data_IF_918904939512
#
_entry.id   IF_918904939512
#
_cell.length_a   1.000
_cell.length_b   1.000
_cell.length_c   1.000
_cell.angle_alpha   90.00
_cell.angle_beta   90.00
_cell.angle_gamma   90.00
#
_symmetry.space_group_name_H-M   'P 1'
#
loop_
_entity.id
_entity.type
_entity.pdbx_description
1 polymer ?
#
# COMPACT_ATOMS: atom_id res chain seq x y z
N UNK A 1 37.93 -39.57 -11.33
CA UNK A 1 36.47 -38.82 -11.67
C UNK A 1 36.88 -37.38 -10.41
N UNK A 2 37.20 -36.45 -10.87
CA UNK A 2 37.37 -35.24 -10.58
C UNK A 2 36.39 -34.68 -10.67
N UNK A 3 35.19 -34.49 -10.34
CA UNK A 3 33.91 -33.07 -10.58
C UNK A 3 34.60 -31.81 -10.27
N UNK A 4 34.79 -31.20 -10.78
CA UNK A 4 34.89 -29.62 -11.02
C UNK A 4 34.33 -28.43 -9.99
N UNK A 5 34.90 -27.88 -9.52
CA UNK A 5 34.72 -26.92 -8.20
C UNK A 5 33.73 -25.81 -8.80
N UNK A 6 33.42 -25.77 -10.24
CA UNK A 6 32.57 -24.94 -11.62
C UNK A 6 31.13 -25.28 -10.72
N UNK A 7 30.67 -26.13 -10.53
CA UNK A 7 29.33 -26.71 -10.41
C UNK A 7 28.58 -26.68 -9.51
N UNK A 8 29.80 -26.23 -8.28
CA UNK A 8 29.30 -25.66 -6.92
C UNK A 8 29.15 -24.43 -6.93
N UNK A 9 30.13 -23.92 -7.97
CA UNK A 9 29.98 -21.80 -7.91
C UNK A 9 28.78 -21.73 -8.58
N UNK A 10 28.39 -22.29 -9.44
CA UNK A 10 26.75 -22.04 -10.15
C UNK A 10 25.65 -22.15 -9.31
N UNK A 11 25.57 -23.17 -8.40
CA UNK A 11 24.64 -23.81 -7.78
C UNK A 11 24.28 -22.53 -6.72
N UNK A 12 25.99 -21.99 -6.07
CA UNK A 12 25.80 -20.78 -5.04
C UNK A 12 25.02 -19.34 -5.72
N UNK A 13 25.01 -19.32 -6.84
CA UNK A 13 25.19 -17.73 -7.48
C UNK A 13 23.52 -17.60 -7.96
N UNK A 14 22.82 -19.33 -8.07
CA UNK A 14 21.44 -19.27 -8.51
C UNK A 14 20.11 -18.83 -7.03
N UNK A 15 20.96 -18.63 -6.18
CA UNK A 15 20.49 -18.83 -4.26
C UNK A 15 20.31 -17.35 -4.06
N UNK A 16 20.95 -16.40 -4.69
CA UNK A 16 20.44 -14.90 -4.26
C UNK A 16 19.57 -14.57 -4.89
N UNK A 17 18.06 -14.76 -4.38
CA UNK A 17 17.02 -13.96 -4.55
C UNK A 17 17.84 -12.55 -2.96
N UNK A 18 17.67 -11.89 -3.65
CA UNK A 18 17.92 -10.94 -2.93
C UNK A 18 16.45 -11.17 -1.20
N UNK A 19 16.21 -11.53 -0.41
CA UNK A 19 15.28 -11.08 0.66
C UNK A 19 15.30 -9.43 0.84
N UNK A 20 14.57 -8.55 0.21
CA UNK A 20 13.86 -7.70 0.62
C UNK A 20 13.48 -7.59 2.21
N UNK A 21 14.33 -7.20 3.34
CA UNK A 21 13.39 -6.73 4.48
C UNK A 21 12.84 -6.14 4.51
N UNK A 22 11.77 -5.95 3.85
CA UNK A 22 11.05 -5.29 4.01
C UNK A 22 9.18 -5.70 4.38
N UNK A 23 8.51 -5.40 5.78
CA UNK A 23 7.47 -5.64 5.27
C UNK A 23 6.50 -5.46 4.94
N UNK A 24 5.96 -4.30 3.54
CA UNK A 24 5.67 -4.17 3.11
C UNK A 24 5.85 -5.20 1.86
N UNK A 25 6.89 -5.34 1.38
CA UNK A 25 7.37 -6.54 0.37
C UNK A 25 7.32 -8.15 0.47
N UNK A 26 7.43 -8.20 2.27
CA UNK A 26 7.48 -9.57 2.46
C UNK A 26 6.28 -9.83 2.92
N UNK A 27 5.62 -8.82 3.77
CA UNK A 27 4.63 -9.50 4.48
C UNK A 27 3.18 -9.31 3.49
N UNK A 28 3.19 -7.66 3.24
CA UNK A 28 1.35 -7.26 2.22
C UNK A 28 1.75 -7.16 0.74
N UNK A 29 3.09 -7.21 0.07
CA UNK A 29 3.16 -7.46 -0.87
C UNK A 29 2.30 -8.71 -1.12
N UNK A 30 2.25 -8.65 -2.78
CA UNK A 30 1.68 -10.31 -3.94
C UNK A 30 2.78 -10.51 -4.39
N UNK A 31 3.22 -11.46 -4.69
CA UNK A 31 3.81 -11.58 -5.88
C UNK A 31 2.91 -11.78 -7.63
N UNK A 32 3.42 -10.27 -8.29
CA UNK A 32 2.59 -10.26 -9.40
C UNK A 32 3.73 -11.31 -10.85
N UNK A 33 4.48 -11.96 -10.58
CA UNK A 33 5.50 -12.75 -11.55
C UNK A 33 4.83 -14.23 -12.15
N UNK A 34 4.87 -14.30 -12.87
CA UNK A 34 3.85 -16.08 -13.41
C UNK A 34 5.45 -17.03 -13.50
N UNK A 35 5.58 -18.04 -12.73
CA UNK A 35 6.21 -19.22 -12.21
C UNK A 35 6.46 -19.66 -13.36
N UNK A 36 7.66 -19.93 -13.75
CA UNK A 36 7.79 -21.02 -14.45
C UNK A 36 7.69 -22.43 -14.53
N UNK A 37 7.08 -22.89 -15.34
CA UNK A 37 6.57 -25.01 -14.69
C UNK A 37 5.44 -24.55 -14.22
N UNK A 38 4.28 -23.70 -14.12
CA UNK A 38 3.01 -23.92 -13.72
C UNK A 38 2.33 -23.99 -14.80
N UNK A 39 2.39 -24.19 -16.10
CA UNK A 39 1.28 -23.86 -17.55
C UNK A 39 0.59 -25.24 -17.06
N UNK A 40 -0.79 -25.34 -17.82
CA UNK A 40 -1.84 -25.87 -17.43
C UNK A 40 -1.89 -26.73 -16.33
N UNK A 41 -1.33 -26.45 -15.03
CA UNK A 41 -1.64 -26.58 -13.70
C UNK A 41 -2.88 -25.89 -13.15
N UNK A 42 -3.75 -26.55 -12.13
CA UNK A 42 -4.46 -25.83 -11.54
C UNK A 42 -4.22 -26.52 -10.05
N UNK A 43 -3.81 -25.01 -9.18
CA UNK A 43 -3.03 -24.93 -7.67
C UNK A 43 -4.89 -24.28 -6.98
N UNK A 44 -4.65 -24.78 -5.63
CA UNK A 44 -4.82 -24.34 -4.32
C UNK A 44 -4.36 -23.46 -3.77
N UNK A 45 -4.41 -21.62 -3.82
CA UNK A 45 -3.77 -21.21 -3.09
C UNK A 45 -4.39 -20.64 -1.55
N UNK A 46 -3.77 -20.81 -1.01
CA UNK A 46 -4.42 -20.24 0.41
C UNK A 46 -3.00 -18.88 0.84
N UNK A 47 -3.69 -17.55 1.01
CA UNK A 47 -2.99 -16.45 1.69
C UNK A 47 -3.39 -15.91 3.03
N UNK A 48 -3.27 -16.22 3.86
CA UNK A 48 -3.75 -16.34 5.48
C UNK A 48 -2.48 -15.18 6.10
N UNK A 49 -3.05 -13.78 6.36
CA UNK A 49 -2.08 -12.98 7.41
C UNK A 49 -2.88 -12.70 8.70
N UNK A 50 -1.92 -13.25 9.61
CA UNK A 50 -2.71 -12.86 11.12
C UNK A 50 -1.71 -11.87 11.49
N UNK A 51 -2.57 -10.98 12.25
CA UNK A 51 -2.06 -9.40 12.44
C UNK A 51 -2.35 -8.74 13.66
N UNK A 52 -1.75 -7.97 14.57
CA UNK A 52 -1.54 -7.08 15.89
C UNK A 52 -0.79 -6.40 15.70
N UNK A 53 -1.74 -5.23 15.04
CA UNK A 53 -1.28 -3.78 15.43
C UNK A 53 -2.01 -3.02 16.30
N UNK A 54 -0.84 -2.04 16.87
CA UNK A 54 -1.12 -0.61 18.33
C UNK A 54 -0.63 0.62 17.66
N UNK A 55 -1.48 1.57 17.58
CA UNK A 55 -1.09 2.91 17.41
C UNK A 55 -1.42 3.76 18.83
N UNK A 56 -0.63 4.39 19.37
CA UNK A 56 -0.89 5.41 20.50
C UNK A 56 -0.13 6.63 19.95
N UNK A 57 -1.53 7.11 19.96
CA UNK A 57 -1.53 8.76 19.11
C UNK A 57 -1.84 9.90 20.37
N UNK A 58 -0.66 10.69 20.68
CA UNK A 58 -0.24 11.74 21.37
C UNK A 58 -0.90 12.97 20.91
N UNK A 59 -1.60 13.00 19.17
CA UNK A 59 -1.83 14.18 18.81
C UNK A 59 -2.93 14.54 18.81
N UNK A 60 -3.70 15.83 18.39
CA UNK A 60 -4.78 15.73 17.66
C UNK A 60 -4.76 15.75 16.30
N UNK A 61 -4.11 15.08 15.27
CA UNK A 61 -4.09 14.88 14.01
C UNK A 61 -5.12 13.61 13.89
N UNK A 62 -4.92 12.33 14.46
CA UNK A 62 -5.63 11.23 14.74
C UNK A 62 -6.05 10.63 16.08
N UNK A 63 -6.72 9.57 16.16
CA UNK A 63 -6.91 8.98 17.44
C UNK A 63 -5.64 7.20 17.61
N UNK A 64 -5.49 7.81 18.59
CA UNK A 64 -4.99 5.88 18.75
C UNK A 64 -6.14 4.99 18.70
N UNK A 65 -5.65 3.21 18.41
CA UNK A 65 -6.91 2.91 18.38
C UNK A 65 -5.66 1.33 18.41
N UNK A 66 -6.65 0.27 18.51
CA UNK A 66 -5.93 -1.56 18.39
C UNK A 66 -6.26 -2.08 17.27
N UNK A 67 -5.57 -2.76 16.89
CA UNK A 67 -6.22 -3.38 15.36
C UNK A 67 -5.74 -4.94 15.44
N UNK A 68 -6.48 -5.85 15.99
CA UNK A 68 -6.14 -7.19 16.06
C UNK A 68 -7.35 -7.63 14.66
N UNK A 69 -6.71 -8.89 14.04
CA UNK A 69 -7.44 -9.50 12.95
C UNK A 69 -6.47 -10.57 12.24
N UNK A 70 -7.43 -10.79 11.49
CA UNK A 70 -6.40 -11.83 10.42
C UNK A 70 -7.36 -11.47 9.24
N UNK A 71 -6.75 -11.64 7.46
CA UNK A 71 -7.28 -11.96 6.62
C UNK A 71 -6.31 -13.11 5.89
N UNK A 72 -7.72 -13.82 4.61
CA UNK A 72 -7.46 -15.22 4.44
C UNK A 72 -8.61 -14.82 2.63
N UNK A 73 -7.06 -14.83 1.73
CA UNK A 73 -7.02 -15.50 0.62
C UNK A 73 -7.57 -17.04 0.62
N UNK A 74 -8.52 -17.77 -0.58
CA UNK A 74 -8.33 -19.22 -0.74
C UNK A 74 -8.94 -19.05 -1.78
N UNK A 75 -8.23 -19.62 -3.07
CA UNK A 75 -8.43 -19.28 -4.35
C UNK A 75 -7.69 -20.39 -5.54
N UNK A 76 -8.54 -20.76 -6.37
CA UNK A 76 -7.74 -21.87 -7.38
C UNK A 76 -7.19 -20.81 -8.36
N UNK A 77 -6.44 -21.24 -8.66
CA UNK A 77 -5.20 -20.71 -9.85
C UNK A 77 -5.20 -22.00 -11.03
N UNK A 78 -5.36 -20.98 -12.18
CA UNK A 78 -5.21 -21.86 -13.10
C UNK A 78 -4.31 -21.05 -14.42
N UNK A 79 -3.32 -21.78 -14.84
CA UNK A 79 -2.72 -20.87 -16.06
C UNK A 79 -3.23 -22.07 -17.03
N UNK A 80 -3.58 -21.27 -18.39
CA UNK A 80 -3.91 -22.25 -19.38
C UNK A 80 -3.02 -21.82 -20.51
N UNK A 81 -2.45 -20.89 -20.81
CA UNK A 81 -1.34 -20.60 -21.41
C UNK A 81 -0.11 -20.17 -20.53
N UNK A 82 1.18 -19.76 -21.19
CA UNK A 82 2.15 -19.19 -20.82
C UNK A 82 2.04 -17.74 -20.10
N UNK A 83 1.62 -16.65 -21.26
CA UNK A 83 0.65 -15.64 -21.40
C UNK A 83 -0.39 -15.24 -20.45
N UNK A 84 -1.14 -16.52 -19.79
CA UNK A 84 -2.36 -16.30 -19.11
C UNK A 84 -2.31 -16.78 -17.85
N UNK A 85 -2.97 -16.21 -16.74
CA UNK A 85 -3.32 -16.54 -15.12
C UNK A 85 -4.69 -16.33 -14.62
N UNK A 86 -5.55 -17.00 -14.46
CA UNK A 86 -6.81 -17.05 -13.77
C UNK A 86 -6.91 -17.15 -12.55
N UNK A 87 -7.74 -16.72 -11.59
CA UNK A 87 -7.66 -16.77 -10.00
C UNK A 87 -9.10 -16.68 -9.80
N UNK A 88 -9.66 -17.29 -8.98
CA UNK A 88 -10.95 -17.42 -8.66
C UNK A 88 -11.20 -17.92 -6.92
N UNK A 89 -11.79 -17.46 -6.11
CA UNK A 89 -11.54 -17.96 -4.99
C UNK A 89 -12.89 -16.86 -3.98
N UNK A 90 -12.03 -16.90 -2.94
CA UNK A 90 -13.00 -16.12 -1.72
C UNK A 90 -11.61 -15.01 -0.96
N UNK A 91 -12.23 -14.03 -0.61
CA UNK A 91 -11.22 -12.94 0.31
C UNK A 91 -12.11 -12.72 1.46
N UNK A 92 -11.71 -13.12 2.98
CA UNK A 92 -12.28 -12.80 3.99
C UNK A 92 -11.19 -11.55 4.85
N UNK A 93 -11.75 -10.62 5.86
CA UNK A 93 -11.11 -9.87 6.44
C UNK A 93 -11.92 -10.39 7.57
N UNK A 94 -10.99 -9.91 8.84
CA UNK A 94 -11.73 -9.90 10.64
C UNK A 94 -10.91 -9.01 11.31
N UNK A 95 -11.91 -8.24 11.96
CA UNK A 95 -11.32 -7.52 12.93
C UNK A 95 -11.87 -7.72 14.44
N UNK A 96 -11.11 -8.35 15.53
CA UNK A 96 -11.42 -8.19 16.67
C UNK A 96 -12.07 -7.01 17.25
N UNK A 97 -12.83 -6.82 18.36
CA UNK A 97 -13.11 -5.93 19.12
C UNK A 97 -13.21 -4.21 18.12
N UNK A 98 -13.42 -4.02 16.77
CA UNK A 98 -13.62 -3.10 16.01
C UNK A 98 -15.14 -3.29 16.09
N UNK A 99 -16.19 -2.03 16.21
CA UNK A 99 -17.32 -1.75 15.90
C UNK A 99 -17.09 -0.60 14.45
N UNK A 100 -16.60 -0.13 13.67
CA UNK A 100 -15.81 0.68 12.71
C UNK A 100 -14.73 -0.18 11.86
N UNK A 101 -14.57 0.51 10.65
CA UNK A 101 -13.24 0.79 9.55
C UNK A 101 -12.17 1.35 10.62
N UNK A 102 -11.27 0.97 10.43
CA UNK A 102 -9.97 1.96 11.25
C UNK A 102 -9.81 2.86 9.88
N UNK A 103 -9.95 2.68 8.76
CA UNK A 103 -9.23 3.20 7.64
C UNK A 103 -10.16 4.53 7.25
N UNK A 104 -9.98 5.63 7.83
CA UNK A 104 -10.26 7.01 7.07
C UNK A 104 -10.91 7.27 5.68
N UNK A 105 -9.38 6.72 5.23
CA UNK A 105 -9.78 6.54 3.56
C UNK A 105 -10.90 6.34 2.98
N UNK A 106 -11.44 5.04 3.62
CA UNK A 106 -12.68 4.53 3.12
C UNK A 106 -13.76 4.61 4.01
N UNK A 107 -13.91 5.40 4.92
CA UNK A 107 -15.03 5.79 5.96
C UNK A 107 -16.49 6.31 5.88
N UNK A 108 -16.16 6.50 4.11
CA UNK A 108 -17.56 7.36 3.44
C UNK A 108 -18.13 6.48 2.12
N UNK A 109 -17.12 5.40 1.82
CA UNK A 109 -17.41 4.12 0.69
C UNK A 109 -19.10 3.48 1.78
N UNK A 110 -19.91 3.46 0.77
CA UNK A 110 -21.15 3.09 0.95
C UNK A 110 -21.33 1.16 1.88
N UNK A 111 -20.25 0.83 1.37
CA UNK A 111 -19.66 -0.70 1.77
C UNK A 111 -19.65 -0.63 3.55
N UNK A 112 -18.59 0.72 3.65
CA UNK A 112 -18.31 0.80 5.04
C UNK A 112 -18.73 1.49 5.99
N UNK A 113 -19.83 1.91 5.60
CA UNK A 113 -21.30 2.86 7.06
C UNK A 113 -21.49 1.55 7.70
N UNK A 114 -20.74 1.59 8.76
CA UNK A 114 -20.82 0.62 9.70
C UNK A 114 -21.97 -0.72 10.06
N UNK A 115 -22.34 -1.41 8.56
CA UNK A 115 -23.23 -1.99 8.75
C UNK A 115 -23.05 -3.76 8.55
N UNK A 116 -21.90 -3.22 7.64
CA UNK A 116 -20.88 -4.64 7.30
C UNK A 116 -20.06 -4.85 8.68
N UNK A 117 -19.54 -3.72 8.94
CA UNK A 117 -18.47 -4.11 10.29
C UNK A 117 -19.51 -4.28 12.00
N UNK A 118 -20.60 -4.90 11.82
CA UNK A 118 -21.41 -4.84 12.88
C UNK A 118 -20.99 -6.57 13.25
N UNK A 119 -20.82 -7.22 12.37
CA UNK A 119 -20.14 -8.72 12.67
C UNK A 119 -18.70 -8.74 12.61
N UNK A 120 -17.78 -7.62 11.99
CA UNK A 120 -16.47 -7.82 12.11
C UNK A 120 -15.55 -8.45 11.07
N UNK A 121 -16.80 -9.23 10.04
CA UNK A 121 -16.69 -9.99 9.06
C UNK A 121 -16.59 -9.32 7.85
N UNK A 122 -15.58 -9.27 6.50
CA UNK A 122 -15.65 -9.16 5.40
C UNK A 122 -15.93 -10.08 4.49
N UNK A 123 -16.25 -10.57 3.53
CA UNK A 123 -16.40 -11.85 2.58
C UNK A 123 -16.66 -11.08 1.39
N UNK A 124 -15.95 -11.45 0.20
CA UNK A 124 -15.95 -10.88 -0.97
C UNK A 124 -15.86 -12.22 -1.74
N UNK A 125 -16.09 -12.10 -3.12
CA UNK A 125 -15.09 -13.01 -4.15
C UNK A 125 -14.54 -12.72 -4.78
N UNK A 126 -13.41 -12.98 -4.97
CA UNK A 126 -12.27 -13.00 -5.49
C UNK A 126 -11.78 -13.39 -6.58
N UNK A 127 -11.79 -12.81 -7.75
CA UNK A 127 -11.32 -12.93 -9.10
C UNK A 127 -10.28 -12.19 -9.81
N UNK A 128 -9.44 -12.91 -10.55
CA UNK A 128 -8.68 -11.87 -10.98
C UNK A 128 -8.04 -13.14 -12.34
N UNK A 129 -7.85 -12.07 -13.41
CA UNK A 129 -7.33 -12.26 -14.66
C UNK A 129 -6.17 -11.68 -15.16
N UNK A 130 -5.30 -12.55 -15.36
CA UNK A 130 -3.44 -11.67 -16.27
C UNK A 130 -3.23 -12.24 -17.34
N UNK A 131 -2.79 -11.33 -18.38
CA UNK A 131 -2.73 -11.68 -19.48
C UNK A 131 -1.46 -10.44 -19.38
N UNK A 132 -0.45 -11.61 -20.03
CA UNK A 132 1.19 -10.66 -20.52
C UNK A 132 0.97 -10.93 -22.01
N UNK A 133 1.10 -9.66 -21.75
CA UNK A 133 0.62 -9.06 -23.65
C UNK A 133 2.19 -8.62 -24.19
N UNK A 134 2.75 -9.11 -23.65
CA UNK A 134 4.30 -9.17 -23.68
C UNK A 134 5.17 -9.65 -22.66
N UNK A 135 6.38 -9.68 -22.87
CA UNK A 135 7.67 -10.02 -21.80
C UNK A 135 7.81 -9.10 -21.13
N UNK A 136 6.87 -7.73 -20.93
CA UNK A 136 7.39 -6.15 -20.60
C UNK A 136 5.93 -5.74 -20.09
N UNK A 137 5.08 -6.14 -20.37
CA UNK A 137 3.46 -5.75 -19.96
C UNK A 137 2.96 -6.65 -19.77
N UNK A 138 1.89 -6.47 -18.62
CA UNK A 138 0.88 -7.31 -17.75
C UNK A 138 -0.18 -6.40 -18.15
N UNK A 139 -1.45 -6.76 -18.36
CA UNK A 139 -2.56 -6.85 -18.33
C UNK A 139 -3.77 -7.96 -17.09
N UNK A 140 -3.97 -6.79 -16.08
CA UNK A 140 -5.14 -7.33 -14.88
C UNK A 140 -6.33 -7.01 -15.02
N UNK A 141 -7.47 -7.72 -14.69
CA UNK A 141 -8.95 -7.80 -14.39
C UNK A 141 -9.29 -7.60 -13.91
N UNK A 142 -10.09 -7.63 -12.62
CA UNK A 142 -10.62 -8.10 -11.49
C UNK A 142 -10.14 -7.82 -9.95
N UNK A 143 -9.44 -8.61 -9.37
CA UNK A 143 -8.52 -7.95 -7.95
C UNK A 143 -6.79 -7.56 -8.57
N UNK A 144 -6.94 -6.73 -8.25
CA UNK A 144 -5.51 -6.00 -8.91
C UNK A 144 -4.22 -6.40 -7.66
N UNK A 145 -2.83 -6.43 -8.31
CA UNK A 145 -2.37 -6.01 -7.09
C UNK A 145 -2.04 -4.68 -6.91
N UNK A 146 -2.75 -4.87 -5.86
CA UNK A 146 -3.01 -3.56 -5.13
C UNK A 146 -2.25 -2.74 -4.12
N UNK A 147 -2.30 -2.34 -2.84
CA UNK A 147 -1.86 -1.67 -2.02
C UNK A 147 -0.37 -1.73 -1.64
N UNK A 148 0.21 -2.32 -1.03
CA UNK A 148 1.82 -2.35 -0.98
C UNK A 148 2.35 -2.52 -2.40
N UNK A 149 1.77 -3.14 -3.51
CA UNK A 149 1.93 -3.31 -4.65
C UNK A 149 2.48 -1.82 -5.77
N UNK A 150 1.81 -1.36 -5.25
CA UNK A 150 1.93 0.21 -6.24
C UNK A 150 3.42 1.01 -5.53
N UNK A 151 4.09 0.55 -4.45
CA UNK A 151 5.36 1.34 -4.07
C UNK A 151 4.95 2.91 -3.94
N UNK A 152 3.65 3.25 -3.72
CA UNK A 152 3.77 4.71 -3.33
C UNK A 152 4.30 4.78 -1.95
N UNK A 153 4.60 6.60 -2.21
CA UNK A 153 5.54 6.82 -0.93
C UNK A 153 4.78 7.21 0.35
N UNK A 154 4.87 7.22 1.40
CA UNK A 154 4.25 7.20 2.73
C UNK A 154 2.66 8.54 2.50
N UNK A 155 3.16 9.85 2.56
CA UNK A 155 2.18 10.20 2.23
C UNK A 155 0.92 10.89 1.08
N UNK A 156 1.34 9.20 0.30
CA UNK A 156 0.40 9.43 -0.61
C UNK A 156 -0.77 7.96 -0.21
N UNK A 157 0.36 6.82 0.67
CA UNK A 157 -0.66 5.56 0.60
C UNK A 157 0.69 5.32 2.26
N UNK A 158 -0.90 5.05 3.21
CA UNK A 158 -0.53 4.44 4.46
C UNK A 158 -0.42 3.25 4.42
N UNK A 159 0.46 2.18 4.57
CA UNK A 159 0.65 0.60 4.50
C UNK A 159 -0.41 0.27 5.49
N UNK A 160 -0.85 0.00 6.78
CA UNK A 160 -1.95 -0.32 7.35
C UNK A 160 -3.39 -0.48 6.51
N UNK A 161 -2.99 0.35 5.26
CA UNK A 161 -4.71 -0.19 4.46
C UNK A 161 -4.63 -1.66 4.04
N UNK A 162 -3.70 -2.28 3.88
CA UNK A 162 -3.01 -3.70 3.67
C UNK A 162 -3.46 -4.86 4.34
N UNK A 163 -3.86 -4.42 6.07
CA UNK A 163 -4.70 -4.83 6.99
C UNK A 163 -6.18 -4.54 6.95
N UNK A 164 -6.61 -3.37 6.60
CA UNK A 164 -7.90 -3.13 6.93
C UNK A 164 -8.49 -2.26 5.74
N UNK A 165 -7.98 -2.69 4.04
CA UNK A 165 -8.75 -2.50 3.01
C UNK A 165 -9.57 -3.47 2.18
N UNK A 166 -10.12 -3.61 1.95
CA UNK A 166 -10.42 -4.45 1.21
C UNK A 166 -9.54 -4.21 -0.38
N UNK A 167 -9.58 -6.17 -1.38
CA UNK A 167 -9.16 -5.59 -2.64
C UNK A 167 -9.20 -4.68 -3.15
N UNK A 168 -8.15 -3.97 -3.93
CA UNK A 168 -8.45 -3.20 -4.88
C UNK A 168 -9.05 -4.26 -6.10
N UNK A 169 -10.09 -3.34 -6.83
CA UNK A 169 -10.67 -4.34 -7.94
C UNK A 169 -10.59 -3.28 -9.47
N UNK A 170 -10.33 -3.77 -10.52
CA UNK A 170 -10.78 -3.17 -11.36
C UNK A 170 -10.08 -3.24 -12.90
N UNK A 171 -8.92 -2.69 -13.48
CA UNK A 171 -8.06 -3.01 -14.50
C UNK A 171 -6.77 -2.31 -13.45
N UNK A 172 -5.81 -2.68 -14.31
CA UNK A 172 -4.14 -2.49 -13.65
C UNK A 172 -3.24 -3.35 -15.27
N UNK A 173 -2.35 -2.13 -15.23
CA UNK A 173 -1.37 -2.38 -16.46
C UNK A 173 0.20 -2.13 -15.86
N UNK A 174 0.95 -3.35 -15.88
CA UNK A 174 1.98 -2.92 -15.41
C UNK A 174 2.93 -3.45 -16.42
N UNK A 175 3.95 -2.34 -16.67
CA UNK A 175 4.85 -2.31 -17.75
C UNK A 175 6.43 -1.88 -16.98
N UNK A 176 7.24 -3.36 -17.34
CA UNK A 176 8.67 -3.23 -16.76
C UNK A 176 10.01 -3.67 -17.62
N UNK A 177 9.69 -2.98 -18.61
CA UNK A 177 11.29 -3.06 -19.08
C UNK A 177 12.37 -1.85 -18.12
N UNK A 178 13.76 -2.47 -18.39
CA UNK A 178 14.98 -2.98 -17.83
C UNK A 178 15.27 -1.75 -17.03
N UNK A 179 14.50 -0.53 -17.28
CA UNK A 179 14.91 0.38 -16.62
C UNK A 179 13.65 1.33 -16.62
N UNK A 180 12.24 1.08 -16.89
CA UNK A 180 11.25 1.59 -16.22
C UNK A 180 10.37 0.58 -15.22
N UNK A 181 9.70 0.87 -14.49
CA UNK A 181 8.82 -0.05 -13.64
C UNK A 181 7.52 1.29 -13.43
N UNK A 182 6.21 0.87 -14.29
CA UNK A 182 5.32 1.28 -14.12
C UNK A 182 4.44 0.12 -14.26
N UNK A 183 3.46 1.13 -13.11
CA UNK A 183 2.07 0.63 -12.40
C UNK A 183 1.16 1.63 -12.83
N UNK A 184 0.03 1.51 -13.49
CA UNK A 184 -1.41 2.41 -13.81
C UNK A 184 -2.15 1.24 -13.28
N UNK A 185 -3.35 1.95 -12.92
CA UNK A 185 -4.54 1.45 -12.06
C UNK A 185 -5.74 2.11 -12.18
N UNK A 186 -6.94 1.21 -12.39
CA UNK A 186 -8.57 1.66 -11.83
C UNK A 186 -8.57 0.60 -11.01
N UNK A 187 -8.72 1.12 -9.55
CA UNK A 187 -9.59 1.01 -8.56
C UNK A 187 -11.22 1.09 -8.35
N UNK A 188 -12.10 0.47 -8.97
CA UNK A 188 -13.59 0.49 -8.76
C UNK A 188 -14.15 0.37 -7.23
N UNK A 189 -14.06 1.48 -6.27
CA UNK A 189 -14.33 1.45 -5.27
C UNK A 189 -15.89 0.85 -4.88
N UNK A 190 -16.64 1.69 -5.17
CA UNK A 190 -18.25 1.59 -5.03
C UNK A 190 -18.76 1.86 -7.01
N UNK A 191 -19.54 0.72 -6.83
CA UNK A 191 -20.42 1.59 -8.28
C UNK A 191 -22.30 1.21 -7.58
N UNK A 192 -23.04 1.98 -8.78
CA UNK A 192 -24.56 1.99 -8.30
C UNK A 192 -25.16 1.18 -9.37
N UNK A 193 -26.72 1.14 -8.95
CA UNK A 193 -27.42 0.65 -9.24
C UNK A 193 -28.51 1.60 -9.49
N UNK A 194 -29.67 1.85 -9.87
CA UNK A 194 -30.90 2.56 -9.83
C UNK A 194 -31.40 2.60 -8.79
N UNK A 195 -31.64 3.82 -8.25
CA UNK A 195 -32.47 3.70 -6.70
C UNK A 195 -30.96 3.73 -5.51
N UNK A 196 -30.01 3.33 -5.80
CA UNK A 196 -29.14 3.33 -4.88
C UNK A 196 -28.62 4.97 -4.16
N UNK A 197 -28.71 4.49 -3.00
CA UNK A 197 -28.58 6.33 -2.08
C UNK A 197 -27.00 6.43 -1.67
N UNK A 198 -26.37 5.87 -2.34
CA UNK A 198 -24.63 6.35 -2.11
C UNK A 198 -24.10 6.56 -3.68
N UNK A 199 -23.08 7.03 -3.28
CA UNK A 199 -22.07 7.25 -4.58
C UNK A 199 -21.58 6.49 -5.26
N UNK A 200 -21.08 6.94 -6.72
CA UNK A 200 -20.23 6.28 -7.79
C UNK A 200 -18.66 6.63 -6.94
N UNK A 201 -17.81 5.63 -6.74
CA UNK A 201 -16.71 5.78 -6.41
C UNK A 201 -15.16 5.13 -6.88
N UNK A 202 -14.34 5.66 -7.54
CA UNK A 202 -13.46 5.13 -7.87
C UNK A 202 -11.78 5.98 -8.22
N UNK A 203 -10.60 5.13 -7.86
CA UNK A 203 -9.48 5.50 -7.79
C UNK A 203 -8.85 5.54 -9.02
N UNK A 204 -8.10 6.17 -9.80
CA UNK A 204 -7.19 6.04 -10.90
C UNK A 204 -6.09 6.32 -10.18
N UNK A 205 -4.71 5.09 -10.21
CA UNK A 205 -3.42 5.47 -9.64
C UNK A 205 -2.26 5.60 -10.94
N UNK A 206 -1.38 6.04 -10.81
CA UNK A 206 -0.50 5.73 -11.35
C UNK A 206 1.24 6.10 -10.05
N UNK A 207 1.91 4.81 -10.57
CA UNK A 207 3.36 4.96 -9.77
C UNK A 207 4.39 4.49 -10.83
N UNK A 208 5.13 5.46 -10.94
CA UNK A 208 6.71 5.10 -11.83
C UNK A 208 8.14 5.39 -11.29
N UNK A 209 8.91 4.58 -11.62
CA UNK A 209 10.34 4.80 -10.94
C UNK A 209 11.01 4.24 -12.88
N UNK A 210 12.22 5.48 -12.72
CA UNK A 210 13.08 5.71 -13.91
C UNK A 210 14.07 5.49 -13.25
N UNK A 211 15.09 4.37 -13.79
CA UNK A 211 16.22 3.75 -13.54
C UNK A 211 17.46 4.73 -13.92
N UNK A 212 18.35 5.85 -13.83
CA UNK A 212 18.90 6.34 -14.59
C UNK A 212 20.35 5.94 -15.16
N UNK A 213 20.31 4.97 -13.72
CA UNK A 213 22.02 4.40 -14.08
C UNK A 213 21.58 2.86 -14.20
N UNK A 214 22.63 1.93 -14.76
CA UNK A 214 22.37 0.71 -15.07
C UNK A 214 21.45 0.00 -13.98
N UNK A 215 20.40 -0.93 -14.05
CA UNK A 215 20.09 -1.82 -13.25
C UNK A 215 21.27 -2.60 -12.83
N UNK A 216 22.14 -3.24 -13.43
CA UNK A 216 23.45 -4.06 -12.57
C UNK A 216 24.35 -3.20 -11.86
N UNK A 217 24.16 -1.84 -11.70
CA UNK A 217 25.34 -1.18 -10.93
C UNK A 217 24.64 -1.78 -9.70
N UNK A 218 25.67 -1.64 -8.90
CA UNK A 218 25.57 -1.32 -7.35
C UNK A 218 24.99 -0.05 -7.07
N UNK A 219 25.56 1.13 -7.30
CA UNK A 219 24.61 2.16 -7.11
C UNK A 219 23.33 2.44 -8.16
N UNK A 220 22.33 3.30 -7.62
CA UNK A 220 21.27 3.77 -8.61
C UNK A 220 21.05 4.85 -8.56
N UNK A 221 20.75 5.60 -9.27
CA UNK A 221 20.05 6.51 -9.29
C UNK A 221 18.75 6.95 -10.02
N UNK A 222 17.63 7.25 -9.55
CA UNK A 222 16.19 6.69 -10.19
C UNK A 222 15.35 8.16 -9.76
N UNK A 223 14.56 8.53 -10.79
CA UNK A 223 13.64 9.50 -10.78
C UNK A 223 12.28 8.57 -10.56
N UNK A 224 11.21 8.96 -9.80
CA UNK A 224 9.95 8.64 -9.22
C UNK A 224 9.13 9.70 -9.80
N UNK A 225 7.60 9.37 -10.10
CA UNK A 225 6.23 9.92 -10.34
C UNK A 225 5.47 9.61 -9.71
N UNK A 226 4.19 9.82 -8.84
CA UNK A 226 3.32 8.87 -8.57
C UNK A 226 2.08 9.99 -8.77
N UNK A 227 0.71 9.37 -9.03
CA UNK A 227 -0.57 10.38 -8.80
C UNK A 227 -1.49 9.09 -8.48
N UNK A 228 -2.80 9.95 -8.10
CA UNK A 228 -3.90 8.91 -7.34
C UNK A 228 -5.13 10.20 -7.47
N UNK A 229 -6.13 10.04 -8.47
CA UNK A 229 -7.28 10.44 -8.89
C UNK A 229 -8.41 9.88 -8.28
N UNK A 230 -9.00 10.36 -7.10
CA UNK A 230 -10.04 10.11 -6.63
C UNK A 230 -11.37 10.87 -7.05
N UNK A 231 -12.34 10.15 -7.43
CA UNK A 231 -13.60 10.50 -7.86
C UNK A 231 -14.67 9.75 -7.29
N UNK A 232 -16.20 10.92 -6.81
CA UNK A 232 -16.92 9.81 -5.97
C UNK A 232 -18.59 11.39 -6.85
N UNK A 233 -18.93 10.47 -7.48
CA UNK A 233 -20.51 11.13 -7.49
C UNK A 233 -20.47 11.45 -9.16
N UNK A 234 -21.48 11.89 -9.49
CA UNK A 234 -21.90 12.56 -10.74
C UNK A 234 -22.19 11.47 -11.64
N UNK A 235 -23.29 10.49 -10.87
CA UNK A 235 -24.21 9.25 -11.72
C UNK A 235 -25.71 10.08 -12.07
N UNK A 236 -26.17 9.48 -12.95
CA UNK A 236 -27.51 10.23 -13.85
C UNK A 236 -28.77 9.49 -12.93
N UNK A 237 -28.49 8.41 -12.47
CA UNK A 237 -29.53 7.97 -11.52
C UNK A 237 -29.99 7.50 -10.22
N UNK A 238 -29.14 8.49 -9.77
CA UNK A 238 -29.31 9.06 -8.06
C UNK A 238 -30.39 9.52 -7.32
N UNK A 239 -30.86 9.00 -6.28
CA UNK A 239 -31.91 9.75 -5.60
C UNK A 239 -31.69 10.32 -4.64
N UNK A 240 -30.05 10.96 -4.43
CA UNK A 240 -29.37 12.05 -3.83
C UNK A 240 -29.17 13.15 -4.44
N UNK A 241 -30.19 14.19 -4.54
CA UNK A 241 -29.87 15.20 -5.08
C UNK A 241 -29.35 16.13 -4.44
N UNK A 242 -28.31 15.88 -3.02
CA UNK A 242 -27.67 16.48 -2.18
C UNK A 242 -26.17 16.05 -2.01
N UNK A 243 -25.86 15.33 -2.77
CA UNK A 243 -24.24 15.04 -2.67
C UNK A 243 -23.61 15.57 -3.94
N UNK A 244 -22.70 16.65 -4.17
CA UNK A 244 -22.18 17.20 -4.83
C UNK A 244 -20.57 16.05 -4.86
N UNK A 245 -20.65 16.01 -6.44
CA UNK A 245 -19.34 15.19 -7.41
C UNK A 245 -18.29 16.13 -6.07
N UNK A 246 -17.38 14.84 -6.35
CA UNK A 246 -16.06 15.23 -5.42
C UNK A 246 -15.22 14.79 -6.66
N UNK A 247 -13.72 15.73 -6.42
CA UNK A 247 -12.55 14.83 -7.26
C UNK A 247 -11.36 15.73 -6.78
N UNK A 248 -10.64 14.82 -6.23
CA UNK A 248 -9.18 15.35 -5.68
C UNK A 248 -8.14 14.14 -6.00
N UNK A 249 -7.37 15.05 -6.24
CA UNK A 249 -5.63 14.48 -6.60
C UNK A 249 -4.59 14.40 -6.15
N UNK A 250 -3.79 13.45 -5.49
CA UNK A 250 -2.74 13.82 -4.90
C UNK A 250 -1.41 13.59 -6.05
N UNK A 251 -0.16 14.13 -5.97
CA UNK A 251 0.99 14.10 -6.85
C UNK A 251 2.33 13.48 -5.88
N UNK A 252 2.62 12.96 -6.36
CA UNK A 252 4.94 13.15 -5.95
C UNK A 252 5.66 13.40 -7.27
N UNK A 253 6.84 14.04 -7.06
CA UNK A 253 7.84 13.62 -8.11
C UNK A 253 8.66 13.70 -7.35
N UNK A 254 9.91 13.21 -7.77
CA UNK A 254 10.90 13.05 -6.42
C UNK A 254 12.38 12.11 -7.56
N UNK A 255 13.26 12.04 -6.93
CA UNK A 255 14.15 11.70 -6.87
C UNK A 255 15.53 10.48 -5.82
N UNK A 256 15.39 9.84 -6.32
CA UNK A 256 16.68 8.74 -4.93
C UNK A 256 17.98 8.29 -5.77
N UNK A 257 18.34 7.71 -4.26
CA UNK A 257 20.14 7.76 -4.76
C UNK A 257 19.84 5.76 -4.10
N UNK A 258 20.14 4.80 -4.16
CA UNK A 258 20.09 3.33 -3.65
C UNK A 258 21.46 3.00 -3.84
N UNK A 259 22.24 2.29 -2.98
CA UNK A 259 23.45 1.66 -2.78
C UNK A 259 23.18 0.34 -2.78
N UNK A 260 23.26 -0.78 -3.47
CA UNK A 260 23.28 -2.46 -3.08
C UNK A 260 24.73 -2.73 -2.37
N UNK A 261 24.70 -3.08 -1.08
CA UNK A 261 26.11 -3.30 -0.60
C UNK A 261 26.58 -4.31 -0.65
N UNK A 262 25.48 -5.15 -0.87
CA UNK A 262 25.92 -6.48 -1.09
C UNK A 262 26.49 -7.64 0.07
N UNK A 263 26.59 -6.96 0.99
CA UNK A 263 27.21 -7.33 2.31
C UNK A 263 26.72 -7.96 3.35
N UNK A 264 27.05 -9.05 4.20
CA UNK A 264 26.25 -10.04 4.65
C UNK A 264 25.58 -9.32 5.77
N UNK A 265 26.02 -7.83 6.85
CA UNK A 265 25.45 -7.37 7.18
C UNK A 265 24.72 -6.22 6.57
N UNK A 266 25.20 -5.28 6.16
CA UNK A 266 24.40 -4.00 5.22
C UNK A 266 24.01 -4.59 4.03
N UNK A 267 22.83 -4.55 3.53
CA UNK A 267 22.72 -5.09 2.15
C UNK A 267 22.40 -3.76 1.24
N UNK A 268 21.40 -2.68 1.73
CA UNK A 268 20.80 -1.82 0.77
C UNK A 268 20.98 -0.55 2.01
N UNK A 269 21.52 0.83 1.10
CA UNK A 269 21.22 2.30 2.01
C UNK A 269 20.30 2.46 1.19
N UNK A 270 19.43 3.43 1.01
CA UNK A 270 18.97 4.73 0.06
C UNK A 270 18.38 5.58 0.78
N UNK A 271 18.47 6.85 0.36
CA UNK A 271 17.68 8.26 0.37
C UNK A 271 16.67 8.43 -0.74
N UNK A 272 15.80 8.57 -0.65
CA UNK A 272 15.22 9.66 -1.09
C UNK A 272 14.03 10.96 -0.77
N UNK A 273 14.50 11.90 -2.15
CA UNK A 273 13.49 13.06 -1.85
C UNK A 273 12.17 13.00 -2.95
N UNK A 274 11.01 13.81 -2.13
CA UNK A 274 10.04 13.85 -2.75
C UNK A 274 9.30 15.10 -2.98
N UNK A 275 8.67 15.69 -3.64
CA UNK A 275 7.64 16.55 -3.72
C UNK A 275 6.27 16.32 -4.00
N UNK A 276 5.67 16.59 -3.16
CA UNK A 276 3.95 16.34 -3.00
C UNK A 276 3.19 17.34 -3.37
N UNK A 277 1.99 16.98 -4.14
CA UNK A 277 0.88 17.91 -4.42
C UNK A 277 -0.42 17.78 -3.68
N UNK A 278 -1.30 18.22 -3.75
CA UNK A 278 -2.86 17.64 -3.26
C UNK A 278 -3.26 18.99 -4.01
N UNK A 279 -4.85 18.54 -5.06
CA UNK A 279 -5.86 19.52 -5.54
C UNK A 279 -7.11 19.01 -5.42
N UNK A 280 -8.44 19.53 -4.97
CA UNK A 280 -9.30 19.36 -5.00
C UNK A 280 -9.71 20.29 -5.96
N UNK A 281 -10.27 19.34 -7.26
CA UNK A 281 -11.09 19.75 -8.30
C UNK A 281 -12.42 20.38 -8.50
N UNK A 282 -13.30 19.05 -7.94
CA UNK A 282 -14.33 19.35 -7.21
C UNK A 282 -14.79 19.14 -6.13
N UNK A 283 -15.69 19.56 -5.74
CA UNK A 283 -16.60 19.30 -4.64
C UNK A 283 -15.90 20.23 -3.27
N UNK A 284 -16.47 19.70 -2.37
CA UNK A 284 -15.75 20.43 -1.03
C UNK A 284 -15.83 19.75 0.42
N UNK A 285 -15.07 18.28 0.17
CA UNK A 285 -14.83 17.63 0.94
C UNK A 285 -14.07 18.41 2.36
N UNK A 286 -12.61 18.41 1.87
CA UNK A 286 -12.03 18.75 2.34
C UNK A 286 -11.86 20.75 2.47
N UNK A 287 -11.48 21.41 3.93
CA UNK A 287 -11.17 23.04 3.91
C UNK A 287 -10.52 23.20 3.52
N UNK A 288 -9.58 22.69 2.76
CA UNK A 288 -8.25 22.89 1.94
C UNK A 288 -8.34 22.79 0.10
N UNK A 289 -8.38 23.56 -0.71
CA UNK A 289 -8.63 23.20 -2.22
C UNK A 289 -7.06 22.96 -2.55
N UNK A 290 -5.86 23.30 -2.33
CA UNK A 290 -4.61 22.75 -2.90
C UNK A 290 -3.57 22.73 -1.49
N UNK A 291 -2.61 22.19 -2.16
CA UNK A 291 -1.69 22.12 -1.19
C UNK A 291 -0.29 21.27 -1.43
N UNK A 292 0.88 21.44 -1.10
CA UNK A 292 1.94 20.55 -1.50
C UNK A 292 2.62 20.15 0.56
N UNK A 293 3.42 19.47 -0.41
CA UNK A 293 5.04 18.99 0.89
C UNK A 293 5.80 18.43 0.06
N UNK A 294 6.67 18.27 1.11
CA UNK A 294 8.01 17.82 0.88
C UNK A 294 8.38 16.45 1.52
N UNK A 295 8.81 15.63 1.28
CA UNK A 295 9.28 14.20 2.21
C UNK A 295 10.76 13.36 1.50
N UNK A 296 11.51 13.75 3.14
CA UNK A 296 12.90 12.67 2.58
C UNK A 296 12.61 12.01 3.58
N UNK A 297 13.39 11.10 2.86
CA UNK A 297 13.32 9.15 3.55
C UNK A 297 14.54 8.58 2.83
N UNK A 298 15.44 8.05 4.64
CA UNK A 298 16.34 7.42 4.05
C UNK A 298 16.04 6.29 5.02
N UNK A 299 17.01 4.73 4.21
CA UNK A 299 16.39 3.86 4.77
C UNK A 299 17.88 3.19 4.52
N UNK A 300 17.86 1.80 5.85
CA UNK A 300 18.82 0.85 5.70
C UNK A 300 18.83 -0.49 5.87
N UNK A 301 18.59 -1.67 4.94
CA UNK A 301 18.41 -2.75 5.66
C UNK A 301 19.65 -3.64 5.57
N UNK A 302 19.64 -4.33 7.08
CA UNK A 302 20.34 -4.68 7.84
C UNK A 302 20.55 -5.92 8.71
N UNK A 303 20.78 -7.14 7.44
CA UNK A 303 20.67 -8.46 7.28
C UNK A 303 18.54 -8.73 7.77
N UNK A 304 18.22 -9.00 8.40
CA UNK A 304 16.72 -9.09 8.50
C UNK A 304 15.86 -8.09 9.11
N UNK A 305 16.88 -6.91 9.49
CA UNK A 305 16.17 -5.36 10.42
C UNK A 305 16.24 -4.68 9.03
N UNK A 306 15.69 -3.62 8.45
CA UNK A 306 15.03 -1.95 8.09
C UNK A 306 15.00 -1.37 9.11
N UNK A 307 15.63 -0.42 9.19
CA UNK A 307 16.19 0.81 9.91
C UNK A 307 14.94 2.34 9.03
N UNK A 308 14.41 2.63 9.37
CA UNK A 308 14.07 4.35 8.57
C UNK A 308 14.09 5.41 8.77
N UNK A 309 14.33 6.32 8.52
CA UNK A 309 14.10 7.44 9.20
C UNK A 309 13.25 9.11 8.23
N UNK A 310 12.17 9.74 8.25
CA UNK A 310 11.85 10.48 6.90
C UNK A 310 11.81 11.91 7.83
N UNK A 311 11.61 12.50 6.94
CA UNK A 311 11.35 14.51 7.34
C UNK A 311 9.71 14.73 7.03
N UNK A 312 9.24 14.68 7.05
CA UNK A 312 7.88 15.56 6.18
C UNK A 312 7.60 16.81 7.00
N UNK A 313 7.09 17.68 5.82
CA UNK A 313 6.67 18.94 6.33
C UNK A 313 5.62 19.26 5.04
N UNK A 314 4.31 20.28 5.43
CA UNK A 314 3.23 20.67 4.49
C UNK A 314 3.20 21.53 4.46
N UNK A 315 1.69 22.27 3.34
CA UNK A 315 1.23 23.80 3.72
C UNK A 315 -0.18 22.62 3.14
N UNK A 316 -1.21 22.96 3.53
CA UNK A 316 -2.57 22.70 2.91
C UNK A 316 -2.53 21.49 2.26
N UNK A 317 -1.61 20.05 3.04
CA UNK A 317 -2.01 19.32 2.10
C UNK A 317 -2.52 18.09 2.70
N UNK A 318 -3.72 17.30 1.79
CA UNK A 318 -4.08 16.37 2.36
C UNK A 318 -3.90 15.00 1.18
N UNK A 319 -3.56 13.85 2.46
CA UNK A 319 -3.20 12.92 1.89
C UNK A 319 -4.44 12.27 1.57
N UNK A 320 -5.06 12.04 0.53
CA UNK A 320 -5.75 11.12 0.18
C UNK A 320 -5.94 9.51 1.13
N UNK A 321 -4.90 8.66 0.80
CA UNK A 321 -4.97 7.19 1.05
C UNK A 321 -3.70 6.72 2.50
N UNK A 322 -3.17 8.53 2.66
CA UNK A 322 -1.86 7.97 3.47
C UNK A 322 -2.36 8.22 4.62
N UNK A 323 -1.37 8.13 5.90
CA UNK A 323 -1.79 8.23 7.00
C UNK A 323 -2.17 9.13 7.69
N UNK A 324 -2.90 9.41 8.10
CA UNK A 324 -3.39 11.26 8.86
C UNK A 324 -2.20 12.00 9.21
N UNK A 325 -1.24 11.52 9.77
CA UNK A 325 0.24 12.35 10.20
C UNK A 325 0.73 13.19 9.32
N UNK A 326 0.43 12.55 8.14
CA UNK A 326 0.78 13.24 6.68
C UNK A 326 -0.23 14.64 6.17
N UNK A 327 -1.13 14.90 6.50
CA UNK A 327 -2.09 15.56 6.40
C UNK A 327 -2.30 16.82 7.21
N UNK A 328 -2.64 18.17 6.92
CA UNK A 328 -3.12 19.04 7.47
C UNK A 328 -4.65 18.69 8.19
N UNK A 329 -5.13 18.20 7.78
CA UNK A 329 -6.75 18.04 8.30
C UNK A 329 -6.50 16.78 9.53
N UNK A 330 -6.95 17.25 10.34
CA UNK A 330 -7.61 16.59 11.99
C UNK A 330 -8.62 15.38 11.50
N UNK A 331 -8.30 14.17 11.84
CA UNK A 331 -9.01 13.33 11.65
C UNK A 331 -10.00 12.56 12.89
N UNK A 332 -9.53 13.54 14.25
CA UNK A 332 -9.64 13.56 15.57
C UNK A 332 -10.90 14.85 15.92
N UNK A 333 -10.24 15.79 15.76
CA UNK A 333 -10.72 17.20 16.10
C UNK A 333 -11.89 17.54 14.32
N UNK A 334 -12.74 17.86 14.51
CA UNK A 334 -13.74 17.99 13.51
C UNK A 334 -13.63 19.22 12.53
N UNK A 335 -13.11 19.57 11.41
CA UNK A 335 -12.56 20.70 11.23
C UNK A 335 -11.63 21.39 11.07
N UNK A 336 -10.77 21.05 12.13
CA UNK A 336 -9.74 21.28 12.67
C UNK A 336 -8.64 21.00 11.67
N UNK A 337 -7.85 21.94 10.99
CA UNK A 337 -6.23 22.14 9.87
C UNK A 337 -5.63 22.72 10.91
N UNK A 338 -4.15 21.84 11.06
CA UNK A 338 -3.16 22.05 11.01
C UNK A 338 -2.12 23.55 10.08
N UNK A 339 -1.45 23.96 10.26
CA UNK A 339 -0.87 25.52 9.78
C UNK A 339 1.14 24.61 9.76
N UNK A 340 1.07 24.40 8.79
CA UNK A 340 2.38 23.90 8.30
C UNK A 340 2.90 22.89 9.24
N UNK A 341 2.12 21.97 9.22
CA UNK A 341 3.00 20.99 10.26
C UNK A 341 4.14 20.09 9.78
N UNK A 342 4.77 19.68 10.59
CA UNK A 342 6.31 18.74 10.05
C UNK A 342 6.39 17.77 11.14
N UNK A 343 7.17 16.70 10.87
CA UNK A 343 7.38 16.00 11.11
C UNK A 343 8.69 14.90 10.68
N UNK A 344 8.99 14.55 12.26
CA UNK A 344 9.77 13.70 12.18
C UNK A 344 9.73 12.23 12.27
N UNK A 345 9.62 10.75 11.27
CA UNK A 345 9.49 9.49 11.98
C UNK A 345 10.59 8.60 11.47
N UNK A 346 10.63 7.71 12.52
CA UNK A 346 11.84 6.62 13.05
C UNK A 346 11.16 5.33 13.06
N UNK A 347 11.75 4.33 12.08
CA UNK A 347 10.97 3.28 12.12
C UNK A 347 11.85 1.81 11.79
N UNK A 348 11.58 0.64 12.70
CA UNK A 348 12.41 -0.13 12.49
C UNK A 348 11.69 -1.83 12.12
N UNK A 349 11.75 -2.44 11.11
CA UNK A 349 11.33 -3.87 10.51
C UNK A 349 12.28 -4.77 11.09
N UNK A 350 11.80 -5.64 11.12
CA UNK A 350 12.40 -7.19 11.22
C UNK A 350 11.45 -8.20 10.57
N UNK A 351 12.03 -8.92 9.74
CA UNK A 351 11.59 -10.11 8.61
C UNK A 351 12.42 -11.23 8.95
N UNK A 352 11.18 -12.85 8.90
CA UNK A 352 11.92 -13.75 9.31
C UNK A 352 11.28 -14.78 8.56
N UNK A 353 11.48 -15.55 7.25
CA UNK A 353 10.93 -16.88 6.88
C UNK A 353 10.92 -18.18 7.40
N UNK A 354 10.20 -18.73 7.34
CA UNK A 354 10.24 -20.13 7.96
C UNK A 354 9.63 -20.89 7.06
N UNK A 355 10.84 -21.43 6.25
CA UNK A 355 10.95 -22.06 5.08
C UNK A 355 10.45 -21.14 4.01
N UNK A 356 9.30 -21.55 3.24
CA UNK A 356 9.00 -21.19 1.82
C UNK A 356 7.63 -19.99 2.04
N UNK A 357 6.94 -20.87 3.02
CA UNK A 357 5.28 -20.26 3.03
C UNK A 357 4.91 -19.42 4.14
N UNK A 358 5.79 -19.39 5.16
CA UNK A 358 5.71 -18.66 6.56
C UNK A 358 6.51 -17.96 6.61
N UNK A 359 6.18 -16.42 6.98
CA UNK A 359 6.99 -14.84 7.06
C UNK A 359 6.35 -14.90 8.39
N UNK A 360 7.10 -14.55 9.76
CA UNK A 360 7.14 -13.37 10.72
C UNK A 360 7.73 -12.07 9.99
N UNK A 361 6.69 -11.06 9.93
CA UNK A 361 7.25 -9.32 10.01
C UNK A 361 6.57 -8.50 11.29
N UNK A 362 7.72 -7.62 12.19
CA UNK A 362 7.53 -6.87 13.47
C UNK A 362 7.73 -5.72 12.69
N UNK A 363 7.33 -4.74 13.25
CA UNK A 363 7.50 -3.39 12.89
C UNK A 363 7.06 -2.12 13.77
N UNK A 364 8.11 -1.24 14.13
CA UNK A 364 7.73 -0.71 15.06
C UNK A 364 7.96 1.47 14.34
N UNK A 365 7.03 1.96 14.64
CA UNK A 365 7.03 3.32 14.24
C UNK A 365 7.22 4.14 15.47
N UNK A 366 7.93 5.37 15.26
CA UNK A 366 8.03 6.70 16.01
C UNK A 366 7.67 7.61 15.20
N UNK A 367 6.65 8.54 15.18
CA UNK A 367 6.25 9.84 15.19
C UNK A 367 6.07 11.11 15.73
N UNK A 368 7.39 11.96 15.66
CA UNK A 368 7.41 13.03 16.40
C UNK A 368 7.15 13.86 15.52
N UNK A 369 5.78 14.49 15.75
CA UNK A 369 5.23 15.47 14.91
C UNK A 369 5.68 16.96 16.03
N UNK A 370 6.14 17.75 15.32
CA UNK A 370 6.42 19.33 15.95
C UNK A 370 5.40 19.84 15.99
N UNK A 371 5.90 20.92 16.99
CA UNK A 371 4.74 22.27 17.37
C UNK A 371 4.00 22.66 16.10
N UNK A 372 2.65 23.15 16.12
CA UNK A 372 2.10 23.81 15.12
C UNK A 372 1.05 24.16 15.62
N UNK A 373 0.94 25.26 15.20
CA UNK A 373 -0.56 26.39 15.41
C UNK A 373 -1.96 25.36 14.33
N UNK A 374 -3.11 25.54 15.34
CA UNK A 374 -4.26 24.86 14.91
C UNK A 374 -5.35 25.49 14.82
N UNK A 375 -5.84 25.59 13.25
CA UNK A 375 -7.08 26.41 13.53
C UNK A 375 -8.71 25.42 13.33
N UNK A 376 -9.20 25.42 14.76
CA UNK A 376 -9.93 24.56 14.96
C UNK A 376 -11.25 25.28 15.06
N UNK A 377 -12.66 24.90 13.78
CA UNK A 377 -13.95 25.53 14.35
C UNK A 377 -13.92 25.97 15.46
N UNK A 378 -14.01 25.21 16.81
CA UNK A 378 -14.63 25.14 18.31
C UNK A 378 -13.74 26.13 18.70
N UNK A 379 -12.98 26.48 18.24
CA UNK A 379 -11.84 27.62 18.77
C UNK A 379 -11.28 27.08 20.38
N UNK A 380 -11.31 25.80 20.70
CA UNK A 380 -10.76 25.32 21.73
C UNK A 380 -9.18 25.12 22.01
N UNK A 381 -8.99 24.40 20.58
CA UNK A 381 -7.14 24.04 20.59
C UNK A 381 -7.12 25.32 19.16
N UNK A 382 -5.66 25.77 19.64
CA UNK A 382 -5.30 26.91 18.69
C UNK A 382 -3.82 26.70 18.50
N UNK A 383 -2.91 25.89 19.06
CA UNK A 383 -1.51 25.22 19.01
C UNK A 383 -1.88 23.78 19.88
N UNK A 384 -0.67 22.83 19.01
CA UNK A 384 -0.48 21.60 19.94
C UNK A 384 1.33 21.70 19.90
N UNK A 385 2.03 21.77 20.66
CA UNK A 385 3.45 21.44 21.18
C UNK A 385 3.62 19.94 20.84
N UNK A 386 5.12 19.59 20.72
CA UNK A 386 5.69 18.71 20.26
C UNK A 386 5.03 17.45 20.40
N UNK A 387 5.17 16.24 19.83
CA UNK A 387 4.25 15.07 20.21
C UNK A 387 4.83 14.20 19.58
N UNK A 388 4.70 13.07 20.76
CA UNK A 388 5.77 11.74 20.07
C UNK A 388 4.79 10.54 19.90
N UNK A 389 4.23 10.45 18.87
CA UNK A 389 3.39 9.04 18.88
C UNK A 389 4.03 7.51 18.55
N UNK A 390 3.56 6.25 18.89
CA UNK A 390 4.32 5.74 18.28
C UNK A 390 3.20 4.56 17.83
N UNK A 391 3.61 3.28 17.03
CA UNK A 391 2.95 2.74 16.73
C UNK A 391 3.90 0.96 16.47
N UNK A 392 3.27 -0.31 16.77
CA UNK A 392 4.16 -1.35 16.45
C UNK A 392 3.26 -2.50 15.84
N UNK A 393 3.46 -3.23 15.20
CA UNK A 393 2.70 -4.27 14.60
C UNK A 393 3.53 -5.86 14.46
N UNK A 394 2.76 -6.81 14.59
CA UNK A 394 3.18 -8.03 14.49
C UNK A 394 2.57 -8.88 13.32
N UNK A 395 2.90 -9.35 12.34
CA UNK A 395 2.72 -10.07 11.52
C UNK A 395 2.73 -11.48 11.02
N UNK A 396 2.00 -12.58 10.97
CA UNK A 396 2.35 -13.74 10.33
C UNK A 396 1.42 -13.96 9.28
N UNK A 397 2.13 -14.23 8.31
CA UNK A 397 1.96 -14.57 7.08
C UNK A 397 1.81 -16.18 6.49
N UNK A 398 1.31 -17.06 6.38
CA UNK A 398 1.09 -18.59 5.35
C UNK A 398 0.33 -18.60 3.89
N UNK A 399 1.43 -19.13 3.18
CA UNK A 399 1.52 -18.63 1.95
C UNK A 399 1.42 -20.59 0.94
N UNK A 400 0.93 -21.32 1.72
CA UNK A 400 0.67 -22.80 1.23
C UNK A 400 0.27 -22.83 -0.26
N UNK A 401 0.82 -23.49 -1.36
CA UNK A 401 0.15 -23.86 -2.68
C UNK A 401 -0.02 -24.94 -2.95
N UNK A 402 -1.21 -25.89 -3.22
CA UNK A 402 -1.34 -27.15 -3.42
C UNK A 402 -1.36 -27.29 -5.03
N UNK A 403 -1.06 -28.36 -5.32
CA UNK A 403 -0.89 -28.75 -6.90
C UNK A 403 -2.74 -29.68 -6.62
N UNK A 404 -3.42 -29.28 -7.52
CA UNK A 404 -4.63 -30.32 -6.99
C UNK A 404 -4.95 -30.93 -9.14
N UNK A 405 -4.33 -30.50 -9.70
CA UNK A 405 -4.35 -31.20 -10.94
C UNK A 405 -3.45 -30.69 -12.36
N UNK A 406 -2.74 -31.12 -13.37
CA UNK A 406 -2.32 -30.91 -14.10
C UNK A 406 -2.86 -31.55 -15.40
N UNK A 407 -3.44 -30.57 -16.16
CA UNK A 407 -3.91 -31.27 -17.42
C UNK A 407 -2.71 -31.16 -18.65
N UNK A 408 -3.14 -32.21 -19.78
CA UNK A 408 -2.41 -32.36 -20.82
C UNK A 408 -2.24 -31.02 -21.52
#
# INVERSE_FOLDING_TARGET
MYTTPLTFCLLLLAATQMVRAQVSDSVFATDSRLRQGELRRLSLEVDNLNFFRNVESATYAAKGYTLPGFRLQAKAVYRPAESVSIEAGVHSLWFWGANRYPAFAYNDIAVWRGESSRHNVHLLPYFRARVALSPQVDLILGDLYGGANHHLIEPLYNPELNLSADPEAGLQLLYHPRRVRLDTWLNWESFIYKLDTHQEAFTFGLATRYFITSPDAPLHLYALAQGLAQHRGGEIDTITGDQAVQTMLNGAVGTGIEWNAQRTVLRRLALECALTGYYQHAGNLWPVKRGHGRYVHALADLANFRLRAAYWQCDDFVSLFGHPYFGVVSTYLDGAVYRRPRMLRFGAEYIRHFGRDCTLGIDFDAFHRLSSPIADPAGLHTYEGDRLSISFGIYIRFRPSFLLKTFE
#
